data_IF_508158310114
#
_entry.id   IF_508158310114
#
_cell.length_a   1.000
_cell.length_b   1.000
_cell.length_c   1.000
_cell.angle_alpha   90.00
_cell.angle_beta   90.00
_cell.angle_gamma   90.00
#
_symmetry.space_group_name_H-M   'P 1'
#
loop_
_entity.id
_entity.type
_entity.pdbx_description
1 polymer ?
#
# COMPACT_ATOMS: atom_id res chain seq x y z
N UNK A 1 -50.37 50.21 -24.42
CA UNK A 1 -50.53 51.10 -22.90
C UNK A 1 -50.87 50.17 -21.98
N UNK A 2 -50.01 50.26 -20.93
CA UNK A 2 -50.61 49.32 -19.84
C UNK A 2 -52.32 49.69 -19.25
N UNK A 3 -52.53 49.01 -19.05
CA UNK A 3 -54.36 49.72 -18.51
C UNK A 3 -54.25 50.37 -17.45
N UNK A 4 -54.54 52.06 -16.90
CA UNK A 4 -54.58 52.05 -16.00
C UNK A 4 -55.42 51.59 -14.73
N UNK A 5 -55.08 51.07 -13.94
CA UNK A 5 -56.17 50.55 -13.06
C UNK A 5 -56.94 51.89 -12.27
N UNK A 6 -58.05 51.83 -11.39
CA UNK A 6 -58.12 53.09 -10.69
C UNK A 6 -58.07 52.86 -9.28
N UNK A 7 -57.58 54.03 -8.76
CA UNK A 7 -57.08 53.25 -7.18
C UNK A 7 -58.52 52.87 -6.02
N UNK A 8 -59.81 52.79 -6.63
CA UNK A 8 -60.78 52.18 -5.78
C UNK A 8 -60.07 50.14 -6.26
N UNK A 9 -59.98 49.88 -7.51
CA UNK A 9 -60.34 48.95 -8.01
C UNK A 9 -59.07 48.02 -7.48
N UNK A 10 -58.26 49.02 -7.03
CA UNK A 10 -56.77 48.15 -6.51
C UNK A 10 -56.81 48.11 -4.91
N UNK A 11 -57.95 49.17 -4.36
CA UNK A 11 -57.82 48.49 -3.13
C UNK A 11 -58.95 47.62 -2.59
N UNK A 12 -59.66 47.41 -3.32
CA UNK A 12 -61.13 46.15 -3.26
C UNK A 12 -60.66 44.86 -3.67
N UNK A 13 -59.19 45.11 -4.24
CA UNK A 13 -58.40 43.60 -4.85
C UNK A 13 -57.76 43.47 -3.47
N UNK A 14 -57.06 44.39 -3.10
CA UNK A 14 -56.01 43.96 -1.98
C UNK A 14 -56.85 43.76 -0.90
N UNK A 15 -58.16 44.36 -0.58
CA UNK A 15 -58.95 43.90 0.83
C UNK A 15 -59.50 42.40 0.41
N UNK A 16 -60.23 41.96 -0.65
CA UNK A 16 -60.70 40.81 -0.72
C UNK A 16 -59.22 39.94 -0.63
N UNK A 17 -58.33 40.32 -1.55
CA UNK A 17 -57.14 38.92 -0.95
C UNK A 17 -56.77 38.56 0.14
N UNK A 18 -56.80 40.11 1.15
CA UNK A 18 -56.40 39.76 2.53
C UNK A 18 -57.36 39.31 2.88
N UNK A 19 -58.62 39.05 3.11
CA UNK A 19 -60.09 38.35 3.35
C UNK A 19 -59.68 36.64 2.57
N UNK A 20 -58.37 36.27 2.18
CA UNK A 20 -58.04 34.86 1.85
C UNK A 20 -59.20 34.73 0.65
N UNK A 21 -59.45 35.37 -0.31
CA UNK A 21 -60.68 35.32 -1.49
C UNK A 21 -59.56 34.68 -2.52
N UNK A 22 -59.54 33.39 -3.53
CA UNK A 22 -58.84 33.08 -4.59
C UNK A 22 -58.38 34.50 -5.74
N UNK A 23 -57.04 34.35 -5.42
CA UNK A 23 -56.66 35.62 -6.47
C UNK A 23 -57.15 35.94 -7.62
N UNK A 24 -57.13 34.41 -8.77
CA UNK A 24 -57.75 34.20 -10.00
C UNK A 24 -59.15 34.77 -10.08
N UNK A 25 -59.74 34.25 -9.21
CA UNK A 25 -61.33 35.00 -9.21
C UNK A 25 -61.54 36.48 -8.78
N UNK A 26 -60.85 37.35 -7.74
CA UNK A 26 -60.72 38.62 -7.91
C UNK A 26 -60.43 39.55 -9.35
N UNK A 27 -59.42 38.67 -9.94
CA UNK A 27 -58.67 39.16 -11.17
C UNK A 27 -59.60 39.04 -12.55
N UNK A 28 -60.69 37.57 -12.36
CA UNK A 28 -61.88 37.73 -13.22
C UNK A 28 -62.88 38.81 -12.57
N UNK A 29 -63.28 38.58 -11.35
CA UNK A 29 -64.62 39.56 -11.11
C UNK A 29 -64.11 41.16 -11.11
N UNK A 30 -63.33 41.40 -11.08
CA UNK A 30 -62.56 42.67 -11.25
C UNK A 30 -62.22 43.38 -12.34
N UNK A 31 -62.10 42.38 -13.66
CA UNK A 31 -61.82 42.19 -14.89
C UNK A 31 -60.27 43.06 -15.32
N UNK A 32 -59.26 42.34 -14.12
CA UNK A 32 -57.84 42.59 -14.32
C UNK A 32 -57.11 42.18 -15.40
N UNK A 33 -56.76 42.79 -16.45
CA UNK A 33 -56.04 41.86 -17.80
C UNK A 33 -54.72 40.97 -17.36
N UNK A 34 -54.36 41.83 -16.27
CA UNK A 34 -52.61 41.34 -16.44
C UNK A 34 -52.78 40.61 -15.07
N UNK A 35 -54.29 39.65 -14.60
CA UNK A 35 -54.31 38.50 -14.09
C UNK A 35 -53.41 38.57 -12.16
N UNK A 36 -53.84 37.76 -11.59
CA UNK A 36 -53.57 37.57 -10.28
C UNK A 36 -51.60 37.92 -10.26
N UNK A 37 -50.95 37.96 -10.27
CA UNK A 37 -49.85 38.57 -10.50
C UNK A 37 -49.45 40.39 -10.86
N UNK A 38 -50.65 41.09 -10.66
CA UNK A 38 -50.70 42.43 -10.64
C UNK A 38 -51.49 42.87 -9.48
N UNK A 39 -52.68 41.81 -8.93
CA UNK A 39 -53.31 42.15 -7.49
C UNK A 39 -51.66 41.52 -6.54
N UNK A 40 -50.61 40.91 -6.53
CA UNK A 40 -49.68 40.02 -5.74
C UNK A 40 -48.67 41.68 -5.96
N UNK A 41 -48.48 42.04 -6.58
CA UNK A 41 -47.63 43.27 -6.98
C UNK A 41 -48.42 44.32 -5.60
N UNK A 42 -49.59 44.76 -5.99
CA UNK A 42 -50.15 45.63 -5.28
C UNK A 42 -50.19 45.45 -3.65
N UNK A 43 -50.66 43.94 -3.36
CA UNK A 43 -50.24 43.84 -1.62
C UNK A 43 -49.23 43.89 -1.40
N UNK A 44 -48.03 43.72 -2.15
CA UNK A 44 -46.68 44.36 -1.70
C UNK A 44 -46.39 45.12 -1.61
N UNK A 45 -46.90 46.23 -2.35
CA UNK A 45 -46.80 47.59 -2.16
C UNK A 45 -47.59 48.40 -1.08
N UNK A 46 -48.66 48.05 -0.54
CA UNK A 46 -49.57 48.08 0.61
C UNK A 46 -48.92 47.43 1.64
N UNK A 47 -48.09 46.65 1.36
CA UNK A 47 -47.40 46.12 2.75
C UNK A 47 -46.07 47.14 3.41
N UNK A 48 -45.93 47.70 1.77
CA UNK A 48 -44.67 48.81 2.08
C UNK A 48 -45.18 49.88 2.66
N UNK A 49 -46.57 50.38 2.74
CA UNK A 49 -46.71 51.35 3.34
C UNK A 49 -46.85 51.68 5.33
N UNK A 50 -45.69 51.66 5.61
CA UNK A 50 -45.51 53.08 6.65
C UNK A 50 -44.42 53.53 6.88
N UNK A 51 -44.45 54.77 6.78
CA UNK A 51 -42.92 55.63 6.10
C UNK A 51 -43.43 55.96 4.76
N UNK A 52 -43.56 56.92 4.34
CA UNK A 52 -42.66 57.38 3.14
C UNK A 52 -43.79 58.34 1.68
N UNK A 53 -44.77 58.86 2.56
CA UNK A 53 -45.46 59.38 1.71
C UNK A 53 -45.96 61.41 2.18
N UNK A 54 -45.09 62.13 3.24
CA UNK A 54 -44.96 63.19 3.09
C UNK A 54 -43.97 64.19 3.23
N UNK A 55 -43.15 63.81 2.08
CA UNK A 55 -42.27 65.10 1.48
C UNK A 55 -42.01 64.87 0.19
N UNK A 56 -42.93 65.86 -0.31
CA UNK A 56 -42.72 66.18 -1.96
C UNK A 56 -43.76 67.70 -1.27
N UNK A 57 -42.79 68.89 -0.58
CA UNK A 57 -41.79 69.27 -2.52
C UNK A 57 -40.74 70.41 -1.25
N UNK A 58 -39.57 69.45 -0.89
CA UNK A 58 -38.58 70.39 -0.07
C UNK A 58 -37.66 70.79 -1.24
N UNK A 59 -37.45 71.79 -2.11
CA UNK A 59 -36.27 72.11 -2.83
C UNK A 59 -34.58 71.35 -2.20
N UNK A 60 -34.83 71.89 -0.87
CA UNK A 60 -33.63 71.70 0.21
C UNK A 60 -33.33 70.61 0.15
N UNK A 61 -34.40 69.57 1.15
CA UNK A 61 -34.09 68.10 1.22
C UNK A 61 -33.69 67.28 -0.12
N UNK A 62 -34.36 67.65 -1.26
CA UNK A 62 -33.53 67.24 -2.90
C UNK A 62 -32.15 67.98 -2.28
N UNK A 63 -31.82 69.11 -2.29
CA UNK A 63 -30.29 69.56 -2.70
C UNK A 63 -29.38 68.62 -1.62
N UNK A 64 -29.73 68.85 -0.34
CA UNK A 64 -29.24 68.13 0.59
C UNK A 64 -29.57 66.22 0.77
N UNK A 65 -30.34 65.35 -0.07
CA UNK A 65 -29.90 64.34 -0.43
C UNK A 65 -29.07 63.91 -1.88
N UNK A 66 -28.68 65.35 -2.67
CA UNK A 66 -28.01 64.81 -3.52
C UNK A 66 -26.43 65.33 -3.37
N UNK A 67 -26.53 66.30 -2.11
CA UNK A 67 -25.29 66.94 -1.40
C UNK A 67 -24.48 65.59 -0.71
N UNK A 68 -25.45 65.05 0.24
CA UNK A 68 -25.16 63.76 1.02
C UNK A 68 -24.78 62.34 -0.24
N UNK A 69 -25.79 62.33 -0.88
CA UNK A 69 -24.93 61.24 -1.92
C UNK A 69 -23.80 61.45 -2.54
N UNK A 70 -23.54 62.90 -2.63
CA UNK A 70 -22.03 63.24 -3.49
C UNK A 70 -21.01 63.21 -2.18
N UNK A 71 -21.04 63.27 -1.03
CA UNK A 71 -20.20 63.06 0.54
C UNK A 71 -20.37 61.81 1.06
N UNK A 72 -21.51 60.97 0.74
CA UNK A 72 -21.13 59.76 1.12
C UNK A 72 -20.29 58.41 -0.23
N UNK A 73 -20.94 59.24 -1.12
CA UNK A 73 -19.63 58.42 -2.40
C UNK A 73 -17.88 59.28 -1.95
N UNK A 74 -17.88 58.84 -1.08
CA UNK A 74 -16.36 59.29 -0.53
C UNK A 74 -15.41 58.83 -1.29
N UNK A 75 -14.50 59.46 -1.55
CA UNK A 75 -13.17 59.06 -2.32
C UNK A 75 -12.35 57.37 -1.61
N UNK A 76 -12.93 57.37 -0.42
CA UNK A 76 -12.68 56.55 0.64
C UNK A 76 -13.53 54.86 0.12
N UNK A 77 -15.03 55.71 -0.36
CA UNK A 77 -15.43 54.45 -0.46
C UNK A 77 -15.54 53.90 -1.60
N UNK A 78 -15.16 54.65 -3.13
CA UNK A 78 -14.43 54.15 -3.94
C UNK A 78 -13.34 53.19 -4.22
N UNK A 79 -12.65 54.04 -3.22
CA UNK A 79 -11.15 53.12 -2.85
C UNK A 79 -10.86 51.96 -1.87
N UNK A 80 -12.01 52.12 -1.17
CA UNK A 80 -12.14 50.57 -0.85
C UNK A 80 -12.69 49.64 -1.38
N UNK A 81 -13.69 49.87 -2.77
CA UNK A 81 -14.51 48.96 -3.49
C UNK A 81 -13.55 48.83 -4.62
N UNK A 82 -12.66 49.56 -5.04
CA UNK A 82 -11.68 49.13 -5.63
C UNK A 82 -10.43 48.14 -5.15
N UNK A 83 -10.14 48.16 -3.87
CA UNK A 83 -9.61 47.23 -3.24
C UNK A 83 -9.95 45.80 -3.40
N UNK A 84 -11.32 45.92 -2.73
CA UNK A 84 -11.94 45.43 -2.51
C UNK A 84 -12.33 44.32 -3.64
N UNK A 85 -12.33 44.60 -4.72
CA UNK A 85 -12.46 44.40 -6.31
C UNK A 85 -10.92 43.10 -6.74
N UNK A 86 -10.06 44.20 -6.38
CA UNK A 86 -8.87 43.45 -6.60
C UNK A 86 -8.31 42.50 -5.71
N UNK A 87 -9.11 42.44 -3.68
CA UNK A 87 -8.87 41.23 -3.37
C UNK A 87 -9.88 40.00 -3.88
N UNK A 88 -10.60 40.46 -4.08
CA UNK A 88 -11.66 39.05 -4.91
C UNK A 88 -10.82 38.41 -6.18
N UNK A 89 -10.15 39.16 -6.67
CA UNK A 89 -9.94 38.71 -8.28
C UNK A 89 -8.20 38.24 -7.75
N UNK A 90 -7.55 38.67 -6.25
CA UNK A 90 -6.69 37.72 -5.86
C UNK A 90 -6.87 36.57 -5.35
N UNK A 91 -8.07 36.19 -4.49
CA UNK A 91 -8.60 35.08 -3.99
C UNK A 91 -8.99 33.72 -4.81
N UNK A 92 -9.65 34.48 -6.15
CA UNK A 92 -10.02 33.46 -7.19
C UNK A 92 -8.76 33.15 -7.55
N UNK A 93 -7.71 34.01 -7.87
CA UNK A 93 -6.32 33.69 -8.48
C UNK A 93 -5.68 32.48 -7.33
N UNK A 94 -5.88 32.60 -6.10
CA UNK A 94 -5.56 31.66 -4.87
C UNK A 94 -5.86 30.72 -4.86
N UNK A 95 -7.49 30.47 -5.17
CA UNK A 95 -8.03 28.76 -5.23
C UNK A 95 -7.66 28.43 -6.28
N UNK A 96 -7.63 29.42 -7.57
CA UNK A 96 -7.40 28.34 -8.97
C UNK A 96 -5.83 27.98 -8.57
N UNK A 97 -5.07 28.49 -8.00
CA UNK A 97 -3.59 28.13 -7.85
C UNK A 97 -3.76 26.87 -6.53
N UNK A 98 -4.26 26.80 -5.77
CA UNK A 98 -4.52 25.84 -4.40
C UNK A 98 -5.06 24.58 -5.25
N UNK A 99 -6.15 25.15 -6.44
CA UNK A 99 -6.71 23.77 -6.83
C UNK A 99 -5.83 23.07 -7.75
N UNK A 100 -4.72 24.05 -8.58
CA UNK A 100 -3.71 23.30 -9.16
C UNK A 100 -2.83 22.32 -8.82
N UNK A 101 -2.49 22.68 -7.38
CA UNK A 101 -1.17 22.13 -6.56
C UNK A 101 -1.99 20.45 -6.04
N UNK A 102 -3.29 20.40 -5.21
CA UNK A 102 -3.71 19.36 -5.12
C UNK A 102 -4.17 18.86 -6.32
N UNK A 103 -4.59 18.80 -7.33
CA UNK A 103 -4.65 18.14 -8.93
C UNK A 103 -3.24 17.55 -8.98
N UNK A 104 -1.53 18.29 -8.88
CA UNK A 104 -0.65 17.86 -9.26
C UNK A 104 -0.54 16.25 -7.81
N UNK A 105 -0.41 16.81 -6.49
CA UNK A 105 -0.50 15.76 -5.97
C UNK A 105 -0.94 14.58 -5.79
N UNK A 106 -2.69 14.69 -6.28
CA UNK A 106 -3.06 13.81 -6.35
C UNK A 106 -2.45 12.83 -7.77
N UNK A 107 -1.78 13.55 -9.23
CA UNK A 107 -1.21 12.72 -10.38
C UNK A 107 -0.19 12.03 -9.52
N UNK A 108 0.49 12.79 -9.16
CA UNK A 108 1.89 11.70 -8.78
C UNK A 108 1.66 10.81 -7.81
N UNK A 109 0.57 10.85 -6.62
CA UNK A 109 0.44 9.62 -6.10
C UNK A 109 -0.46 8.29 -7.11
N UNK A 110 -1.04 8.83 -7.92
CA UNK A 110 -1.83 8.55 -8.60
C UNK A 110 -0.75 7.48 -9.79
N UNK A 111 0.29 7.97 -9.91
CA UNK A 111 1.47 7.56 -10.94
C UNK A 111 2.31 6.62 -10.06
N UNK A 112 2.42 7.17 -8.91
CA UNK A 112 2.94 5.97 -8.26
C UNK A 112 2.56 4.59 -8.26
N UNK A 113 1.52 4.86 -7.86
CA UNK A 113 0.62 3.39 -7.31
C UNK A 113 0.31 2.78 -8.99
N UNK A 114 -0.19 3.23 -9.88
CA UNK A 114 0.18 2.69 -11.41
C UNK A 114 1.22 1.77 -11.78
N UNK A 115 2.29 2.24 -12.00
CA UNK A 115 3.71 1.83 -11.66
C UNK A 115 4.34 0.84 -10.39
N UNK A 116 3.57 0.54 -9.09
CA UNK A 116 3.44 -0.48 -8.26
C UNK A 116 2.55 -1.65 -8.77
N UNK A 117 1.60 -1.33 -8.81
CA UNK A 117 0.33 -2.53 -9.41
C UNK A 117 1.12 -3.27 -11.10
N UNK A 118 2.00 -2.36 -11.66
CA UNK A 118 2.49 -2.45 -13.41
C UNK A 118 3.64 -3.65 -12.95
N UNK A 119 3.90 -3.34 -11.85
CA UNK A 119 5.30 -4.58 -11.37
C UNK A 119 5.47 -6.14 -11.53
N UNK A 120 5.66 -6.88 -12.03
CA UNK A 120 5.83 -8.27 -11.87
C UNK A 120 6.04 -8.63 -10.46
N UNK A 121 5.63 -9.48 -9.74
CA UNK A 121 6.12 -10.05 -8.27
C UNK A 121 7.13 -10.41 -7.87
N UNK A 122 7.85 -10.97 -8.63
CA UNK A 122 9.24 -11.39 -8.95
C UNK A 122 10.13 -10.48 -8.69
N UNK A 123 9.99 -8.95 -8.92
CA UNK A 123 10.62 -7.90 -8.69
C UNK A 123 10.61 -6.98 -7.76
N UNK A 124 9.60 -7.35 -6.65
CA UNK A 124 9.24 -6.27 -5.99
C UNK A 124 9.97 -5.76 -5.01
N UNK A 125 10.95 -6.57 -4.39
CA UNK A 125 11.48 -5.99 -3.27
C UNK A 125 13.13 -5.51 -3.53
N UNK A 126 13.39 -5.68 -4.59
CA UNK A 126 14.76 -5.17 -5.45
C UNK A 126 14.09 -3.39 -6.02
N UNK A 127 12.80 -3.51 -6.14
CA UNK A 127 12.02 -2.24 -6.67
C UNK A 127 11.68 -1.68 -5.41
N UNK A 128 11.83 -1.72 -4.14
CA UNK A 128 11.30 -0.76 -2.87
C UNK A 128 12.94 0.29 -2.64
N UNK A 129 13.29 0.28 -3.75
CA UNK A 129 14.24 1.61 -3.75
C UNK A 129 13.40 2.44 -4.94
N UNK A 130 12.52 2.75 -4.65
CA UNK A 130 11.31 3.18 -5.97
C UNK A 130 11.84 5.08 -6.12
N UNK A 131 12.77 5.20 -5.45
CA UNK A 131 13.47 6.76 -6.00
C UNK A 131 14.59 6.83 -7.35
N UNK A 132 14.81 5.61 -7.30
CA UNK A 132 16.30 5.37 -8.16
C UNK A 132 16.12 3.96 -8.92
N UNK A 133 14.78 4.06 -9.82
CA UNK A 133 14.52 3.84 -11.36
C UNK A 133 15.10 4.85 -12.48
N UNK A 134 15.73 3.97 -13.11
CA UNK A 134 16.05 4.72 -14.40
C UNK A 134 15.16 5.01 -15.51
N UNK A 135 15.31 6.20 -16.10
CA UNK A 135 14.45 6.60 -17.05
C UNK A 135 13.92 5.11 -17.86
N UNK A 136 15.11 4.91 -18.07
CA UNK A 136 14.72 3.32 -19.57
C UNK A 136 13.73 2.58 -18.96
N UNK A 137 13.87 1.91 -17.12
CA UNK A 137 12.75 1.43 -16.95
C UNK A 137 11.64 1.39 -16.82
N UNK A 138 11.70 3.23 -16.69
CA UNK A 138 10.11 3.91 -16.30
C UNK A 138 9.72 3.35 -17.61
N UNK A 139 10.12 3.81 -18.92
CA UNK A 139 9.48 3.62 -20.16
C UNK A 139 9.22 2.24 -20.45
N UNK A 140 10.21 1.42 -20.36
CA UNK A 140 9.86 -0.13 -20.66
C UNK A 140 8.47 -0.78 -19.61
N UNK A 141 8.50 -0.32 -18.57
CA UNK A 141 7.33 -0.68 -17.46
C UNK A 141 5.71 -0.15 -18.66
N UNK A 142 6.09 1.40 -19.24
CA UNK A 142 5.08 2.09 -19.29
C UNK A 142 4.55 1.58 -20.79
N UNK A 143 5.41 0.79 -21.08
CA UNK A 143 4.93 -0.03 -22.44
C UNK A 143 4.31 -1.21 -21.97
N UNK A 144 4.17 -1.74 -20.93
CA UNK A 144 2.97 -2.69 -20.98
C UNK A 144 1.91 -2.56 -20.81
N UNK A 145 1.29 -3.67 -21.17
CA UNK A 145 -0.01 -3.73 -21.29
C UNK A 145 -1.01 -3.73 -19.58
N UNK A 146 0.16 -3.98 -18.77
CA UNK A 146 -0.54 -3.85 -17.29
C UNK A 146 -0.20 -2.39 -17.05
N UNK A 147 0.93 -1.90 -16.94
CA UNK A 147 0.46 -0.02 -17.09
C UNK A 147 -0.51 0.47 -17.60
N UNK A 148 -0.61 0.43 -19.05
CA UNK A 148 -1.90 0.97 -20.03
C UNK A 148 -3.20 0.21 -19.13
N UNK A 149 -3.51 -0.53 -18.95
CA UNK A 149 -4.93 -0.44 -18.15
C UNK A 149 -5.10 -0.01 -17.00
N UNK A 150 -4.15 0.11 -16.09
CA UNK A 150 -4.32 0.79 -14.51
C UNK A 150 -3.94 2.04 -14.86
N UNK A 151 -3.29 2.95 -16.12
CA UNK A 151 -3.62 3.88 -15.92
C UNK A 151 -4.66 4.39 -17.01
N UNK A 152 -5.26 3.79 -17.67
CA UNK A 152 -6.80 3.94 -17.79
C UNK A 152 -8.01 3.66 -17.00
N UNK A 153 -7.40 2.73 -16.04
CA UNK A 153 -8.32 3.00 -14.76
C UNK A 153 -8.67 4.18 -13.70
N UNK A 154 -6.98 4.99 -13.74
CA UNK A 154 -6.73 5.92 -12.97
C UNK A 154 -7.48 7.09 -13.72
N UNK A 155 -7.25 7.15 -14.86
CA UNK A 155 -7.83 8.52 -15.52
C UNK A 155 -9.51 8.27 -15.40
N UNK A 156 -10.01 7.43 -15.64
CA UNK A 156 -11.37 6.86 -15.47
C UNK A 156 -11.73 7.58 -14.02
N UNK A 157 -11.40 7.12 -12.91
CA UNK A 157 -11.59 7.37 -11.64
C UNK A 157 -11.24 8.50 -11.61
N UNK A 158 -10.29 9.69 -12.14
CA UNK A 158 -10.13 10.92 -11.45
C UNK A 158 -11.07 11.37 -12.61
N UNK A 159 -11.60 11.58 -13.32
CA UNK A 159 -12.43 12.16 -14.32
C UNK A 159 -13.93 11.83 -13.61
N UNK A 160 -14.41 11.00 -13.22
CA UNK A 160 -14.93 10.43 -12.31
C UNK A 160 -15.47 10.95 -11.22
N UNK A 161 -14.20 11.16 -10.39
CA UNK A 161 -14.87 11.19 -8.88
C UNK A 161 -14.19 12.88 -8.77
N UNK A 162 -13.66 13.49 -9.69
CA UNK A 162 -12.72 15.08 -9.32
C UNK A 162 -12.98 16.09 -10.49
N UNK A 163 -13.62 15.54 -11.70
CA UNK A 163 -13.66 15.97 -12.75
C UNK A 163 -12.61 16.67 -13.71
N UNK A 164 -11.78 15.69 -13.59
CA UNK A 164 -10.21 16.34 -14.26
C UNK A 164 -10.70 15.86 -15.71
N UNK A 165 -9.39 17.14 -16.16
CA UNK A 165 -9.95 17.22 -17.97
C UNK A 165 -9.08 15.73 -18.44
N UNK A 166 -10.13 14.87 -19.72
CA UNK A 166 -9.83 13.66 -19.65
C UNK A 166 -8.37 13.88 -20.57
N UNK A 167 -8.07 14.69 -21.83
CA UNK A 167 -7.05 14.93 -22.53
C UNK A 167 -5.80 15.36 -21.88
N UNK A 168 -5.79 15.85 -20.48
CA UNK A 168 -4.68 16.28 -19.42
C UNK A 168 -3.80 14.93 -19.24
N UNK A 169 -5.28 14.20 -18.33
CA UNK A 169 -4.83 12.94 -17.70
C UNK A 169 -4.14 11.83 -18.70
N UNK A 170 -4.83 11.35 -20.25
CA UNK A 170 -4.32 10.64 -21.19
C UNK A 170 -2.83 11.22 -21.71
N UNK A 171 -2.46 12.98 -21.58
CA UNK A 171 -1.10 13.45 -21.67
C UNK A 171 -0.07 13.08 -20.67
N UNK A 172 -0.69 13.18 -19.54
CA UNK A 172 -0.03 13.12 -18.52
C UNK A 172 0.32 11.54 -17.80
N UNK A 173 -0.22 10.46 -17.98
CA UNK A 173 -0.08 9.03 -17.94
C UNK A 173 0.23 8.88 -19.54
N UNK A 174 1.14 9.36 -20.11
CA UNK A 174 1.28 8.73 -21.57
C UNK A 174 0.65 7.56 -21.97
N UNK A 175 -0.41 7.56 -22.07
CA UNK A 175 -1.35 6.97 -22.31
C UNK A 175 -2.37 7.12 -24.27
N UNK A 176 -2.52 6.66 -25.30
CA UNK A 176 -3.04 6.83 -26.34
C UNK A 176 -4.16 7.08 -26.18
N UNK A 177 -4.76 7.99 -26.99
CA UNK A 177 -6.56 8.24 -26.46
C UNK A 177 -7.25 6.88 -27.27
N UNK A 178 -6.51 6.50 -28.19
CA UNK A 178 -7.21 5.18 -29.10
C UNK A 178 -7.23 3.95 -27.70
N UNK A 179 -6.54 3.98 -26.76
CA UNK A 179 -6.41 2.66 -25.51
C UNK A 179 -7.15 2.87 -24.69
N UNK A 180 -7.63 4.15 -24.03
CA UNK A 180 -8.75 5.06 -23.43
C UNK A 180 -9.59 4.50 -23.51
N UNK A 181 -10.29 4.73 -25.03
CA UNK A 181 -11.33 3.95 -25.80
C UNK A 181 -11.53 2.82 -25.99
N UNK A 182 -10.88 2.27 -26.43
CA UNK A 182 -10.92 0.47 -26.37
C UNK A 182 -11.08 -0.05 -25.04
N UNK A 183 -10.22 1.04 -24.10
CA UNK A 183 -10.53 0.10 -22.22
C UNK A 183 -12.05 0.12 -21.72
N UNK A 184 -13.01 1.49 -22.14
CA UNK A 184 -14.00 1.46 -21.77
C UNK A 184 -15.02 0.51 -22.33
N UNK A 185 -14.97 0.64 -23.96
CA UNK A 185 -15.46 -0.26 -24.52
C UNK A 185 -15.87 -1.41 -24.10
N UNK A 186 -14.47 -2.34 -23.91
CA UNK A 186 -14.11 -3.54 -23.24
C UNK A 186 -14.95 -3.77 -22.00
N UNK A 187 -14.58 -2.99 -21.07
CA UNK A 187 -15.32 -2.72 -19.84
C UNK A 187 -16.59 -2.33 -19.96
N UNK A 188 -17.53 -1.97 -20.69
CA UNK A 188 -18.87 -1.58 -20.90
C UNK A 188 -18.68 -0.88 -19.91
N UNK A 189 -18.00 0.61 -19.64
CA UNK A 189 -17.71 1.63 -18.91
C UNK A 189 -18.81 2.89 -19.28
N UNK A 190 -19.58 3.33 -18.32
CA UNK A 190 -20.35 4.05 -18.47
C UNK A 190 -19.65 5.79 -18.88
N UNK A 191 -20.06 6.81 -19.03
CA UNK A 191 -18.92 7.88 -19.43
C UNK A 191 -18.73 8.66 -18.16
N UNK A 192 -17.55 9.01 -17.95
CA UNK A 192 -17.15 9.45 -16.21
C UNK A 192 -17.20 11.02 -16.10
N UNK A 193 -17.96 11.82 -17.28
CA UNK A 193 -18.08 13.11 -17.24
C UNK A 193 -19.65 12.89 -16.39
N UNK A 194 -20.50 12.18 -17.08
CA UNK A 194 -22.11 11.78 -16.59
C UNK A 194 -21.75 11.67 -14.96
N UNK A 195 -20.98 9.94 -14.57
CA UNK A 195 -20.67 10.30 -13.18
C UNK A 195 -20.67 11.15 -12.59
N UNK A 196 -19.50 11.92 -13.01
CA UNK A 196 -18.96 12.89 -12.34
C UNK A 196 -20.20 14.22 -11.89
N UNK A 197 -21.13 14.59 -13.30
CA UNK A 197 -21.93 15.46 -13.54
C UNK A 197 -23.17 15.29 -12.05
N UNK A 198 -23.45 13.78 -12.37
CA UNK A 198 -24.65 13.00 -11.38
C UNK A 198 -24.15 12.86 -10.40
N UNK A 199 -22.92 12.95 -9.43
CA UNK A 199 -22.31 11.91 -8.75
C UNK A 199 -22.43 10.35 -8.52
N UNK A 200 -22.99 9.99 -9.35
CA UNK A 200 -23.30 8.49 -9.12
C UNK A 200 -22.46 7.95 -9.12
N UNK A 201 -22.78 6.79 -8.80
CA UNK A 201 -21.99 4.93 -8.28
C UNK A 201 -21.09 5.27 -9.49
N UNK A 202 -19.73 4.95 -9.24
CA UNK A 202 -18.78 4.45 -9.93
C UNK A 202 -18.61 2.70 -9.99
N UNK A 203 -18.76 2.04 -11.64
CA UNK A 203 -17.96 0.94 -11.41
C UNK A 203 -16.82 0.45 -10.72
N UNK A 204 -17.29 -0.30 -9.95
CA UNK A 204 -15.78 -1.55 -9.78
C UNK A 204 -15.17 -1.82 -11.13
N UNK A 205 -13.31 -1.21 -11.26
CA UNK A 205 -13.02 -1.64 -12.27
C UNK A 205 -12.26 -3.00 -11.66
N UNK A 206 -12.00 -4.53 -12.00
CA UNK A 206 -11.18 -5.48 -12.07
C UNK A 206 -10.02 -4.86 -12.42
N UNK A 207 -9.40 -6.10 -11.22
CA UNK A 207 -7.89 -6.01 -11.63
C UNK A 207 -7.36 -6.69 -13.28
N UNK A 208 -6.12 -6.23 -13.51
CA UNK A 208 -5.51 -6.37 -14.60
C UNK A 208 -5.57 -7.61 -15.16
N UNK A 209 -6.58 -8.57 -15.50
CA UNK A 209 -6.60 -9.88 -16.43
C UNK A 209 -5.66 -10.73 -16.94
N UNK A 210 -4.39 -11.08 -17.19
CA UNK A 210 -3.61 -11.43 -18.27
C UNK A 210 -4.79 -12.58 -19.43
N UNK A 211 -5.13 -11.91 -20.05
CA UNK A 211 -6.08 -13.11 -21.32
C UNK A 211 -5.27 -14.16 -21.20
N UNK A 212 -3.49 -14.22 -21.45
CA UNK A 212 -2.89 -15.23 -22.11
C UNK A 212 -2.52 -16.01 -20.73
N UNK A 213 -2.58 -15.84 -19.65
CA UNK A 213 -2.72 -16.10 -17.88
C UNK A 213 -3.21 -17.46 -17.80
N UNK A 214 -4.62 -16.82 -18.21
CA UNK A 214 -5.95 -17.40 -17.88
C UNK A 214 -6.18 -18.57 -18.66
N UNK A 215 -6.05 -18.25 -20.14
CA UNK A 215 -5.98 -19.55 -21.15
C UNK A 215 -5.02 -20.49 -20.66
N UNK A 216 -3.93 -19.80 -20.37
CA UNK A 216 -2.89 -20.98 -19.80
C UNK A 216 -2.94 -21.63 -18.22
N UNK A 217 -3.84 -21.35 -17.43
CA UNK A 217 -4.32 -21.49 -16.45
C UNK A 217 -5.76 -23.00 -16.75
N UNK A 218 -6.09 -22.46 -17.56
CA UNK A 218 -7.09 -23.78 -18.03
C UNK A 218 -6.48 -24.97 -18.42
N UNK A 219 -5.71 -24.64 -19.63
CA UNK A 219 -4.37 -25.64 -20.35
C UNK A 219 -3.73 -26.63 -19.35
N UNK A 220 -3.52 -25.83 -18.03
CA UNK A 220 -2.81 -26.23 -16.83
C UNK A 220 -3.82 -27.11 -16.02
N UNK A 221 -5.06 -26.86 -15.41
CA UNK A 221 -6.11 -27.59 -15.40
C UNK A 221 -6.63 -29.05 -16.03
N UNK A 222 -6.41 -28.47 -17.21
CA UNK A 222 -7.18 -29.59 -18.63
C UNK A 222 -5.59 -30.99 -18.14
N UNK A 223 -4.71 -30.38 -18.31
CA UNK A 223 -3.59 -31.42 -18.04
C UNK A 223 -3.87 -32.02 -16.73
N UNK A 224 -4.01 -31.23 -15.40
CA UNK A 224 -4.37 -31.87 -13.78
C UNK A 224 -5.50 -33.11 -14.11
N UNK A 225 -6.49 -32.48 -14.41
CA UNK A 225 -8.02 -33.48 -15.00
C UNK A 225 -7.33 -34.63 -15.57
N UNK A 226 -7.10 -34.68 -16.63
CA UNK A 226 -5.86 -35.57 -17.58
C UNK A 226 -5.29 -36.47 -17.15
N UNK A 227 -4.89 -36.25 -15.82
CA UNK A 227 -3.47 -37.15 -15.23
C UNK A 227 -3.55 -36.92 -13.69
N UNK A 228 -4.78 -37.14 -13.40
CA UNK A 228 -5.32 -37.31 -12.00
C UNK A 228 -4.46 -36.73 -10.95
N UNK A 229 -4.12 -35.32 -11.05
CA UNK A 229 -3.54 -34.13 -10.46
C UNK A 229 -2.16 -34.99 -9.89
N UNK A 230 -1.45 -35.35 -10.74
CA UNK A 230 0.20 -35.90 -10.92
C UNK A 230 1.15 -34.48 -11.02
N UNK A 231 1.56 -34.94 -10.20
CA UNK A 231 2.85 -33.65 -9.33
C UNK A 231 4.00 -34.22 -10.21
N UNK A 232 4.04 -33.03 -11.40
CA UNK A 232 4.87 -32.85 -12.84
C UNK A 232 5.59 -31.57 -12.54
N UNK A 233 6.97 -31.88 -12.98
CA UNK A 233 7.59 -30.72 -13.21
C UNK A 233 7.05 -29.92 -14.65
N UNK A 234 7.54 -28.01 -14.91
CA UNK A 234 6.63 -27.31 -15.44
C UNK A 234 6.55 -27.97 -17.26
N UNK A 235 8.13 -28.78 -17.04
CA UNK A 235 8.91 -28.72 -18.56
C UNK A 235 7.78 -29.94 -18.94
N UNK A 236 7.13 -31.23 -18.52
CA UNK A 236 6.47 -32.71 -18.62
C UNK A 236 5.08 -31.41 -18.52
N UNK A 237 4.35 -30.70 -17.84
CA UNK A 237 2.92 -29.87 -18.38
C UNK A 237 3.17 -29.48 -19.38
N UNK A 238 3.94 -28.36 -20.01
CA UNK A 238 4.10 -27.67 -21.50
C UNK A 238 4.35 -28.70 -22.31
N UNK A 239 5.31 -30.10 -22.60
CA UNK A 239 5.30 -30.79 -23.24
C UNK A 239 3.94 -31.82 -23.58
N UNK A 240 3.18 -32.09 -22.57
CA UNK A 240 1.88 -32.51 -22.40
C UNK A 240 0.63 -31.66 -23.27
N UNK A 241 0.10 -30.43 -23.01
CA UNK A 241 0.09 -29.52 -23.38
C UNK A 241 -0.25 -29.46 -24.99
N UNK A 242 1.43 -29.39 -25.58
CA UNK A 242 1.84 -28.92 -26.54
C UNK A 242 1.49 -29.90 -27.67
N UNK A 243 1.01 -31.52 -27.03
CA UNK A 243 0.95 -33.17 -27.60
C UNK A 243 -0.28 -32.86 -27.55
N UNK A 244 -0.85 -32.80 -26.34
CA UNK A 244 -2.80 -33.24 -26.19
C UNK A 244 -3.57 -32.04 -26.97
N UNK A 245 -3.08 -30.64 -26.97
CA UNK A 245 -4.09 -29.42 -26.90
C UNK A 245 -3.76 -28.62 -28.33
N UNK A 246 -2.61 -29.05 -29.19
CA UNK A 246 -1.44 -28.00 -29.79
C UNK A 246 -1.50 -27.08 -29.27
N UNK A 247 -1.42 -26.16 -28.33
CA UNK A 247 -0.89 -24.96 -27.90
C UNK A 247 0.53 -24.92 -26.96
N UNK A 248 1.18 -23.70 -27.63
CA UNK A 248 2.58 -23.23 -26.78
C UNK A 248 2.19 -22.61 -25.37
N UNK A 249 2.47 -23.24 -24.38
CA UNK A 249 2.66 -22.46 -23.37
C UNK A 249 4.23 -22.70 -22.41
N UNK A 250 4.98 -21.61 -22.06
CA UNK A 250 6.24 -21.75 -21.49
C UNK A 250 6.10 -21.82 -20.50
N UNK A 251 7.52 -22.64 -19.64
CA UNK A 251 7.99 -23.34 -18.43
C UNK A 251 7.74 -21.99 -17.59
N UNK A 252 7.99 -20.47 -17.78
CA UNK A 252 7.98 -19.41 -17.40
C UNK A 252 6.20 -19.24 -16.75
N UNK A 253 5.67 -19.38 -17.45
CA UNK A 253 4.13 -19.31 -17.63
C UNK A 253 3.52 -20.38 -16.41
N UNK A 254 3.72 -21.41 -16.76
CA UNK A 254 3.64 -22.77 -15.64
C UNK A 254 3.88 -22.13 -14.30
N UNK A 255 5.38 -22.08 -14.17
CA UNK A 255 5.65 -21.46 -12.99
C UNK A 255 5.38 -20.33 -12.10
N UNK A 256 4.58 -19.57 -13.32
CA UNK A 256 4.03 -18.37 -12.82
C UNK A 256 2.85 -18.88 -12.52
N UNK A 257 1.78 -19.55 -13.17
CA UNK A 257 0.59 -19.56 -12.41
C UNK A 257 0.92 -20.92 -11.02
N UNK A 258 2.27 -21.87 -10.83
CA UNK A 258 2.40 -22.59 -9.27
C UNK A 258 2.48 -21.12 -8.57
N UNK A 259 2.75 -20.44 -9.11
CA UNK A 259 3.08 -19.09 -7.71
C UNK A 259 1.65 -18.23 -7.64
N UNK A 260 1.35 -17.52 -8.31
CA UNK A 260 0.03 -16.82 -8.64
C UNK A 260 -1.52 -17.42 -8.58
N UNK A 261 -1.31 -18.73 -8.77
CA UNK A 261 -2.59 -19.77 -8.79
C UNK A 261 -2.47 -20.94 -7.72
N UNK A 262 -1.83 -21.01 -6.64
CA UNK A 262 -1.50 -22.44 -6.18
C UNK A 262 -2.15 -23.35 -6.16
N UNK A 263 -3.83 -22.93 -5.84
CA UNK A 263 -4.89 -23.62 -5.84
C UNK A 263 -5.31 -24.58 -7.30
N UNK A 264 -4.72 -24.23 -8.57
CA UNK A 264 -4.37 -24.97 -9.63
C UNK A 264 -3.85 -26.06 -9.70
N UNK A 265 -2.78 -26.27 -8.32
CA UNK A 265 -2.06 -26.84 -7.91
C UNK A 265 -2.32 -28.04 -6.68
N UNK A 266 -2.92 -27.40 -6.37
CA UNK A 266 -3.71 -28.52 -4.88
C UNK A 266 -4.00 -29.37 -5.20
N UNK A 267 -3.81 -30.84 -5.00
CA UNK A 267 -4.64 -31.87 -4.73
C UNK A 267 -5.65 -31.52 -3.67
N UNK A 268 -7.14 -32.04 -4.22
CA UNK A 268 -8.01 -32.08 -3.34
C UNK A 268 -8.09 -33.31 -2.01
N UNK A 269 -6.57 -33.85 -1.93
CA UNK A 269 -6.02 -33.70 -0.84
C UNK A 269 -5.33 -32.91 0.41
N UNK A 270 -5.81 -32.55 1.23
CA UNK A 270 -5.58 -31.18 2.08
C UNK A 270 -4.33 -32.03 2.84
N UNK A 271 -3.48 -31.91 2.34
CA UNK A 271 -1.74 -32.07 2.90
C UNK A 271 -1.65 -30.94 3.72
N UNK A 272 -2.14 -30.96 5.02
CA UNK A 272 -1.55 -30.26 6.04
C UNK A 272 -0.29 -29.87 5.95
N UNK A 273 0.07 -28.96 5.63
CA UNK A 273 1.89 -28.33 5.81
C UNK A 273 2.31 -29.17 6.88
N UNK A 274 2.10 -30.20 7.35
CA UNK A 274 3.02 -31.27 7.75
C UNK A 274 3.98 -31.95 6.45
N UNK A 275 5.31 -31.11 6.46
CA UNK A 275 6.20 -31.82 6.21
C UNK A 275 6.22 -33.16 6.76
N UNK A 276 6.18 -34.15 5.69
CA UNK A 276 6.48 -35.54 5.85
C UNK A 276 7.65 -35.34 6.74
N UNK A 277 7.59 -35.81 7.89
CA UNK A 277 8.86 -35.70 8.97
C UNK A 277 8.51 -37.40 8.79
N UNK A 278 9.83 -37.80 7.87
CA UNK A 278 10.20 -39.14 8.54
C UNK A 278 9.96 -39.08 10.19
N UNK A 279 9.35 -40.17 10.19
CA UNK A 279 9.28 -40.04 11.68
C UNK A 279 9.97 -40.69 12.56
N UNK A 280 10.97 -39.54 12.98
CA UNK A 280 11.47 -39.31 13.99
C UNK A 280 10.89 -39.68 15.52
N UNK A 281 10.52 -40.99 15.67
CA UNK A 281 9.85 -41.17 17.22
C UNK A 281 10.85 -40.55 18.32
N UNK A 282 10.70 -39.50 18.01
CA UNK A 282 10.96 -38.14 19.64
C UNK A 282 10.56 -39.06 20.66
N UNK A 283 11.31 -39.47 21.70
CA UNK A 283 11.66 -40.28 22.43
C UNK A 283 10.74 -39.34 23.86
N UNK A 284 9.85 -39.80 25.16
CA UNK A 284 9.03 -39.67 26.17
C UNK A 284 10.40 -38.00 26.56
N UNK A 285 11.78 -38.55 26.56
CA UNK A 285 12.58 -37.84 27.07
C UNK A 285 13.05 -36.41 26.64
N UNK A 286 12.78 -36.81 24.60
CA UNK A 286 12.60 -35.47 23.69
C UNK A 286 12.05 -34.50 24.74
N UNK A 287 10.58 -34.98 24.20
CA UNK A 287 9.45 -33.97 24.20
C UNK A 287 9.49 -33.24 25.80
N UNK A 288 9.90 -33.45 26.97
CA UNK A 288 10.02 -32.91 28.81
C UNK A 288 11.21 -32.13 28.38
N UNK A 289 12.29 -31.85 27.40
CA UNK A 289 12.72 -30.48 27.37
C UNK A 289 12.20 -29.44 26.04
N UNK A 290 11.59 -29.40 25.56
CA UNK A 290 11.04 -28.77 24.84
C UNK A 290 10.72 -27.62 25.29
N UNK A 291 10.72 -26.56 24.83
CA UNK A 291 9.68 -24.91 25.26
C UNK A 291 8.50 -24.97 24.52
N UNK A 292 7.85 -23.73 25.32
CA UNK A 292 6.62 -23.36 24.69
C UNK A 292 7.55 -22.06 23.46
N UNK A 293 6.64 -21.62 22.56
CA UNK A 293 6.91 -20.64 21.42
C UNK A 293 6.58 -19.51 22.49
N UNK A 294 7.30 -18.60 22.83
CA UNK A 294 7.39 -17.57 22.93
C UNK A 294 7.19 -15.76 21.99
N UNK A 295 7.46 -16.67 20.83
CA UNK A 295 7.55 -15.67 19.89
C UNK A 295 5.96 -15.97 18.80
N UNK A 296 6.05 -16.87 18.71
CA UNK A 296 4.97 -17.35 17.84
C UNK A 296 5.02 -16.55 16.19
N UNK A 297 4.00 -15.65 16.10
CA UNK A 297 4.46 -14.72 14.76
C UNK A 297 4.64 -13.28 15.30
N UNK A 298 5.42 -12.74 16.04
CA UNK A 298 5.59 -11.54 16.52
C UNK A 298 7.21 -11.59 16.60
N UNK A 299 7.10 -11.27 15.56
CA UNK A 299 8.69 -11.36 14.85
C UNK A 299 9.26 -9.67 15.48
N UNK A 300 8.63 -9.01 15.73
CA UNK A 300 9.33 -7.72 16.55
C UNK A 300 9.39 -7.96 18.29
N UNK A 301 9.50 -8.46 18.77
CA UNK A 301 9.40 -9.00 19.87
C UNK A 301 11.10 -8.83 20.35
N UNK A 302 11.49 -7.71 20.93
CA UNK A 302 12.50 -7.22 21.73
C UNK A 302 13.26 -8.32 22.08
N UNK A 303 14.46 -8.26 21.80
CA UNK A 303 15.58 -8.47 22.56
C UNK A 303 15.63 -9.86 22.32
N UNK A 304 15.38 -10.56 21.34
CA UNK A 304 15.13 -11.86 21.00
C UNK A 304 16.71 -12.33 20.38
N UNK A 305 17.10 -13.24 20.35
CA UNK A 305 18.52 -13.74 19.98
C UNK A 305 18.30 -15.35 19.40
N UNK A 306 17.65 -15.33 17.98
CA UNK A 306 17.90 -16.41 17.11
C UNK A 306 18.58 -17.52 16.64
N UNK A 307 18.91 -18.71 17.37
CA UNK A 307 19.99 -19.82 16.86
C UNK A 307 19.71 -20.80 16.22
N UNK A 308 20.81 -21.49 14.85
CA UNK A 308 20.33 -22.03 14.32
C UNK A 308 21.47 -22.71 13.56
N UNK A 309 21.06 -24.20 13.13
CA UNK A 309 22.55 -24.98 12.59
C UNK A 309 22.80 -24.34 11.26
N UNK A 310 23.56 -24.12 10.37
CA UNK A 310 24.05 -23.80 8.82
C UNK A 310 25.31 -24.77 8.54
N UNK A 311 25.40 -25.21 7.44
CA UNK A 311 26.26 -25.52 7.11
C UNK A 311 27.10 -25.24 5.81
N UNK A 312 28.40 -25.04 6.18
CA UNK A 312 29.73 -24.00 5.00
C UNK A 312 29.87 -25.16 4.26
N UNK A 313 30.20 -24.69 3.15
CA UNK A 313 30.97 -25.86 2.08
C UNK A 313 32.41 -25.01 1.53
N UNK A 314 33.74 -25.89 1.83
CA UNK A 314 34.84 -25.16 1.77
C UNK A 314 35.51 -26.12 1.32
N UNK A 315 36.63 -25.29 0.47
CA UNK A 315 37.94 -26.33 -0.31
C UNK A 315 39.52 -25.83 0.36
N UNK A 316 40.04 -27.19 1.19
CA UNK A 316 40.90 -26.81 1.61
C UNK A 316 42.22 -27.31 1.15
N UNK A 317 43.28 -26.91 1.49
CA UNK A 317 44.60 -27.08 1.02
C UNK A 317 44.80 -27.23 -0.67
N UNK A 318 43.67 -26.60 -1.18
CA UNK A 318 43.62 -26.03 -2.78
C UNK A 318 43.35 -27.80 -2.83
N UNK A 319 42.21 -28.19 -2.25
CA UNK A 319 41.57 -29.33 -2.53
C UNK A 319 40.60 -29.15 -3.56
N UNK A 320 40.11 -30.32 -4.89
CA UNK A 320 38.99 -29.70 -5.32
C UNK A 320 37.81 -30.79 -4.47
N UNK A 321 37.82 -31.28 -3.02
CA UNK A 321 37.39 -31.57 -2.28
C UNK A 321 36.52 -30.61 -1.72
N UNK A 322 35.28 -30.51 -1.42
CA UNK A 322 34.13 -29.58 -0.81
C UNK A 322 34.36 -30.11 0.70
N UNK A 323 34.99 -29.83 1.97
CA UNK A 323 34.72 -30.06 3.45
C UNK A 323 33.32 -29.29 3.70
N UNK A 324 32.46 -30.17 4.46
CA UNK A 324 31.37 -29.59 4.65
C UNK A 324 31.76 -29.35 6.67
N UNK A 325 31.13 -27.86 6.70
CA UNK A 325 31.64 -27.72 8.21
C UNK A 325 30.57 -27.28 8.67
N UNK A 326 29.85 -28.02 9.79
CA UNK A 326 28.67 -27.36 10.39
C UNK A 326 28.90 -26.02 11.47
N UNK A 327 28.13 -25.03 11.25
CA UNK A 327 28.19 -24.12 12.33
C UNK A 327 26.98 -23.61 13.13
N UNK A 328 26.84 -23.57 14.17
CA UNK A 328 25.78 -23.39 14.79
C UNK A 328 25.85 -21.93 15.56
N UNK A 329 25.08 -21.21 15.15
CA UNK A 329 25.32 -19.35 14.92
C UNK A 329 23.89 -18.96 15.64
N UNK A 330 24.35 -17.62 16.07
CA UNK A 330 23.29 -17.08 17.06
C UNK A 330 23.24 -15.59 16.35
N UNK A 331 21.83 -14.88 16.29
CA UNK A 331 21.97 -13.57 15.67
C UNK A 331 21.12 -12.47 16.80
N UNK A 332 21.34 -11.40 17.18
CA UNK A 332 20.18 -10.37 17.74
C UNK A 332 19.77 -10.19 16.79
N UNK A 333 17.98 -10.10 16.86
CA UNK A 333 17.29 -10.02 15.74
C UNK A 333 16.87 -8.56 15.47
N UNK A 334 17.32 -7.78 16.26
CA UNK A 334 17.08 -5.97 16.52
C UNK A 334 18.19 -5.57 16.22
N UNK A 335 19.33 -5.86 16.24
CA UNK A 335 20.32 -5.26 15.27
C UNK A 335 20.86 -5.74 14.15
N UNK A 336 20.76 -7.13 14.01
CA UNK A 336 20.45 -8.17 13.15
C UNK A 336 22.20 -8.88 12.75
N UNK A 337 23.09 -8.26 14.40
CA UNK A 337 24.32 -8.62 14.64
C UNK A 337 24.82 -10.09 15.04
N UNK A 338 25.93 -10.79 14.74
CA UNK A 338 25.87 -11.91 14.65
C UNK A 338 26.48 -11.96 16.35
N UNK A 339 26.02 -12.76 17.31
CA UNK A 339 25.64 -12.55 18.62
C UNK A 339 27.01 -14.04 18.92
N UNK A 340 26.94 -15.24 18.72
CA UNK A 340 27.84 -16.22 19.20
C UNK A 340 27.70 -17.18 17.76
N UNK A 341 28.78 -18.10 17.86
CA UNK A 341 29.56 -19.11 16.94
C UNK A 341 30.19 -20.06 17.42
N UNK A 342 29.92 -20.96 16.88
CA UNK A 342 31.30 -22.42 17.18
C UNK A 342 30.71 -23.36 16.02
N UNK A 343 31.93 -23.72 15.53
CA UNK A 343 32.00 -24.91 14.41
C UNK A 343 32.30 -26.07 15.32
N UNK A 344 32.01 -27.21 14.39
CA UNK A 344 31.41 -28.39 15.06
C UNK A 344 31.54 -29.18 13.08
N UNK A 345 32.07 -30.66 13.54
CA UNK A 345 31.72 -31.59 12.63
C UNK A 345 30.43 -31.89 12.15
N UNK A 346 29.54 -32.35 13.21
CA UNK A 346 28.16 -31.97 13.28
C UNK A 346 26.84 -31.26 13.85
N UNK A 347 26.02 -31.27 13.81
CA UNK A 347 25.25 -30.10 15.11
C UNK A 347 25.25 -31.21 15.91
N UNK A 348 25.14 -30.84 17.20
CA UNK A 348 24.81 -31.17 18.21
C UNK A 348 25.07 -30.11 19.60
N UNK A 349 24.50 -30.95 20.87
CA UNK A 349 24.06 -29.66 21.97
C UNK A 349 25.29 -29.57 22.68
N UNK A 350 26.66 -30.02 22.24
CA UNK A 350 28.01 -29.18 22.88
C UNK A 350 28.36 -28.03 22.28
N UNK A 351 27.92 -28.11 20.61
CA UNK A 351 28.27 -26.49 19.99
C UNK A 351 26.93 -25.28 20.31
N UNK A 352 25.88 -26.09 20.83
CA UNK A 352 24.73 -25.32 21.23
C UNK A 352 24.74 -24.62 22.19
N UNK A 353 25.19 -25.55 23.84
CA UNK A 353 25.54 -24.78 24.91
C UNK A 353 26.57 -23.90 24.71
N UNK A 354 28.01 -24.25 24.01
CA UNK A 354 28.85 -23.22 24.14
C UNK A 354 27.93 -21.83 23.14
N UNK A 355 27.38 -21.92 22.24
CA UNK A 355 26.90 -20.80 21.67
C UNK A 355 25.48 -20.15 22.71
N UNK A 356 24.48 -20.85 23.38
CA UNK A 356 24.04 -20.38 24.70
C UNK A 356 24.87 -19.51 25.96
N UNK A 357 26.05 -20.13 26.00
CA UNK A 357 26.66 -19.63 27.14
C UNK A 357 27.14 -18.10 26.72
N UNK A 358 27.74 -17.55 25.52
CA UNK A 358 28.21 -16.56 24.74
C UNK A 358 27.02 -15.61 24.42
N UNK A 359 25.50 -16.33 24.41
CA UNK A 359 24.12 -15.36 24.33
C UNK A 359 23.91 -15.07 25.72
N UNK A 360 24.80 -15.90 26.65
CA UNK A 360 24.55 -15.32 27.95
C UNK A 360 25.19 -14.26 28.82
N UNK A 361 26.63 -14.11 28.07
CA UNK A 361 27.86 -13.30 28.22
C UNK A 361 26.99 -11.63 27.74
N UNK A 362 26.88 -12.16 26.65
CA UNK A 362 26.09 -10.72 25.54
C UNK A 362 25.03 -10.52 26.55
N UNK A 363 24.00 -11.30 26.69
CA UNK A 363 22.81 -10.39 27.55
C UNK A 363 23.73 -9.85 29.08
N UNK A 364 24.25 -10.20 29.63
CA UNK A 364 25.04 -9.50 30.62
C UNK A 364 25.43 -8.01 30.49
N UNK A 365 26.31 -8.45 29.54
CA UNK A 365 27.49 -7.35 28.92
C UNK A 365 26.18 -6.16 28.20
N UNK A 366 24.61 -6.37 28.14
CA UNK A 366 23.81 -5.51 27.73
C UNK A 366 22.88 -4.99 28.77
N UNK A 367 23.16 -5.70 30.21
CA UNK A 367 22.06 -5.36 31.04
C UNK A 367 20.38 -5.69 30.42
N UNK A 368 20.34 -6.55 29.72
CA UNK A 368 19.52 -6.86 28.57
C UNK A 368 18.71 -8.47 28.73
N UNK A 369 18.05 -9.12 29.78
CA UNK A 369 17.51 -10.47 29.12
C UNK A 369 17.17 -10.83 28.08
N UNK A 370 17.77 -11.81 27.55
CA UNK A 370 17.49 -12.34 26.14
C UNK A 370 16.64 -13.31 26.21
N UNK A 371 15.51 -13.52 24.92
CA UNK A 371 14.66 -14.65 24.53
C UNK A 371 15.85 -15.38 23.37
N UNK A 372 16.27 -16.33 24.01
CA UNK A 372 16.87 -17.65 23.13
C UNK A 372 16.07 -17.83 21.94
N UNK A 373 15.51 -17.78 20.66
CA UNK A 373 14.94 -18.88 19.86
C UNK A 373 15.35 -19.92 19.20
N UNK A 374 14.76 -20.57 19.06
CA UNK A 374 15.34 -22.11 18.19
C UNK A 374 14.40 -23.02 17.82
N UNK A 375 14.41 -23.73 16.90
CA UNK A 375 13.86 -24.98 16.59
C UNK A 375 13.92 -25.95 17.68
N UNK A 376 13.46 -26.79 16.79
CA UNK A 376 12.92 -28.27 18.34
C UNK A 376 13.82 -29.24 18.05
N UNK A 377 14.98 -29.12 17.38
CA UNK A 377 15.84 -29.92 16.85
C UNK A 377 16.54 -30.66 18.23
N UNK A 378 17.17 -31.77 18.44
CA UNK A 378 17.83 -32.52 18.89
C UNK A 378 19.10 -31.72 19.81
N UNK A 379 19.23 -30.98 19.24
CA UNK A 379 20.50 -30.06 19.79
C UNK A 379 20.23 -29.36 20.48
N UNK A 380 18.82 -28.64 20.75
CA UNK A 380 18.36 -27.91 21.72
C UNK A 380 17.73 -28.35 22.68
N UNK A 381 17.01 -29.21 22.36
CA UNK A 381 15.91 -30.00 23.34
C UNK A 381 16.08 -30.80 23.96
N UNK A 382 17.72 -30.36 24.56
CA UNK A 382 17.69 -31.96 25.93
C UNK A 382 18.43 -31.28 26.97
N UNK A 383 18.43 -32.14 28.19
CA UNK A 383 18.82 -31.95 29.37
C UNK A 383 19.82 -31.04 29.70
N UNK A 384 20.94 -30.94 29.12
CA UNK A 384 22.11 -30.11 29.40
C UNK A 384 21.92 -28.81 28.79
N UNK A 385 21.19 -28.41 27.72
CA UNK A 385 20.58 -27.44 27.07
C UNK A 385 19.71 -26.75 28.86
N UNK A 386 18.34 -27.40 28.88
CA UNK A 386 17.27 -27.16 29.54
C UNK A 386 18.01 -26.94 31.28
N UNK A 387 18.74 -27.55 31.67
CA UNK A 387 19.61 -27.52 32.92
C UNK A 387 20.53 -26.19 33.08
N UNK A 388 21.00 -25.86 32.08
CA UNK A 388 22.26 -24.65 31.20
C UNK A 388 20.94 -23.42 31.87
N UNK A 389 19.69 -23.25 31.37
CA UNK A 389 18.91 -22.09 31.07
C UNK A 389 17.90 -22.09 32.33
N UNK A 390 17.56 -23.10 32.79
CA UNK A 390 16.82 -23.04 34.00
C UNK A 390 17.52 -23.37 35.11
N UNK A 391 18.30 -23.62 35.45
CA UNK A 391 19.12 -24.15 36.79
C UNK A 391 20.20 -23.13 36.97
N UNK A 392 20.34 -22.19 35.92
CA UNK A 392 21.70 -21.66 36.17
C UNK A 392 21.98 -20.62 35.70
N UNK A 393 20.78 -20.15 35.29
CA UNK A 393 21.02 -18.25 34.48
C UNK A 393 19.31 -17.60 34.67
N UNK A 394 19.44 -16.48 35.06
CA UNK A 394 18.07 -15.78 35.02
C UNK A 394 18.11 -14.58 33.78
N UNK A 395 19.09 -14.33 32.89
CA UNK A 395 19.21 -13.61 32.04
C UNK A 395 18.87 -13.95 30.73
N UNK A 396 18.57 -15.41 30.18
CA UNK A 396 18.29 -15.62 29.62
C UNK A 396 17.09 -16.81 29.29
N UNK A 397 16.02 -16.91 28.23
CA UNK A 397 14.65 -17.41 28.62
C UNK A 397 14.67 -18.04 27.08
N UNK A 398 15.00 -19.20 27.36
CA UNK A 398 15.08 -20.32 26.17
C UNK A 398 13.05 -20.71 25.70
N UNK A 399 13.25 -20.54 24.25
CA UNK A 399 11.88 -20.07 23.34
C UNK A 399 12.13 -21.52 22.16
N UNK A 400 11.28 -22.16 21.97
CA UNK A 400 11.60 -22.92 21.09
C UNK A 400 10.11 -23.03 19.74
N UNK A 401 10.00 -22.94 18.30
CA UNK A 401 9.33 -22.81 17.43
C UNK A 401 8.16 -23.88 17.37
N UNK A 402 6.94 -23.73 17.36
CA UNK A 402 6.35 -24.79 17.04
C UNK A 402 6.02 -25.77 15.95
N UNK A 403 5.98 -26.83 16.32
CA UNK A 403 5.87 -28.00 15.16
C UNK A 403 5.37 -27.66 13.95
N UNK A 404 5.61 -28.02 12.95
CA UNK A 404 4.80 -27.39 11.49
C UNK A 404 5.09 -25.83 11.29
N UNK A 405 5.75 -25.34 11.83
CA UNK A 405 5.55 -23.71 11.80
C UNK A 405 7.15 -23.25 11.82
N UNK A 406 7.71 -21.95 10.30
CA UNK A 406 8.92 -21.80 10.08
C UNK A 406 9.10 -20.75 11.41
N UNK A 407 9.10 -20.62 12.41
CA UNK A 407 8.93 -19.11 13.45
C UNK A 407 10.51 -18.99 13.97
N UNK A 408 11.63 -19.93 13.56
CA UNK A 408 12.99 -19.88 13.11
C UNK A 408 12.92 -18.54 12.01
N UNK A 409 12.59 -18.28 11.26
CA UNK A 409 12.39 -17.63 9.46
C UNK A 409 13.47 -16.45 9.65
N UNK A 410 13.15 -15.77 10.44
CA UNK A 410 14.92 -14.63 10.92
C UNK A 410 15.77 -15.12 10.74
N UNK A 411 16.88 -16.03 11.80
CA UNK A 411 17.25 -16.83 11.85
C UNK A 411 17.99 -17.42 10.24
N UNK A 412 16.94 -18.12 9.71
CA UNK A 412 17.29 -18.74 8.89
C UNK A 412 17.24 -17.71 7.22
N UNK A 413 17.11 -16.78 7.42
CA UNK A 413 17.01 -15.78 6.43
C UNK A 413 18.37 -15.12 6.36
N UNK A 414 18.64 -15.17 8.28
CA UNK A 414 20.18 -14.01 7.79
C UNK A 414 21.16 -15.10 7.86
N UNK A 415 21.13 -16.29 8.33
CA UNK A 415 22.15 -17.59 8.08
C UNK A 415 22.14 -17.97 6.53
N UNK A 416 21.45 -17.64 5.56
CA UNK A 416 21.45 -17.70 4.01
C UNK A 416 22.28 -16.22 3.67
N UNK A 417 21.91 -15.45 4.61
CA UNK A 417 22.61 -13.76 3.78
C UNK A 417 23.84 -14.26 4.23
N UNK A 418 24.14 -14.20 5.68
CA UNK A 418 25.29 -14.17 6.08
C UNK A 418 26.57 -14.87 5.09
N UNK A 419 25.76 -16.14 4.85
CA UNK A 419 26.65 -17.10 4.34
C UNK A 419 26.98 -16.69 2.54
N UNK A 420 25.97 -16.02 2.36
CA UNK A 420 26.16 -15.28 0.46
C UNK A 420 27.18 -14.04 1.10
N UNK A 421 27.28 -13.35 1.78
CA UNK A 421 28.44 -12.28 2.14
C UNK A 421 29.82 -12.52 2.31
N UNK A 422 29.49 -13.65 3.29
CA UNK A 422 31.05 -14.66 3.61
C UNK A 422 31.82 -14.93 1.89
N UNK A 423 30.96 -15.94 1.27
CA UNK A 423 31.47 -16.68 0.44
C UNK A 423 31.46 -15.29 -0.87
N UNK A 424 31.08 -14.45 -1.14
CA UNK A 424 30.73 -13.48 -2.17
C UNK A 424 32.58 -12.72 -1.87
N UNK A 425 32.55 -12.42 -0.83
CA UNK A 425 33.51 -11.72 -0.42
C UNK A 425 35.09 -12.89 -0.12
N UNK A 426 35.42 -13.77 0.22
CA UNK A 426 36.14 -14.52 1.10
C UNK A 426 36.60 -15.56 -0.20
N UNK A 427 35.11 -16.04 -1.07
CA UNK A 427 35.71 -17.11 -1.86
C UNK A 427 35.42 -18.64 -0.91
N UNK A 428 35.60 -19.71 -1.27
CA UNK A 428 35.35 -21.19 -0.93
C UNK A 428 36.65 -21.72 -0.66
N UNK A 429 37.40 -21.10 -1.28
CA UNK A 429 39.19 -21.80 -1.00
C UNK A 429 39.78 -21.40 0.06
N UNK A 430 39.89 -22.66 0.88
CA UNK A 430 41.10 -21.85 2.01
C UNK A 430 42.22 -22.34 2.29
N UNK A 431 43.71 -22.06 3.06
CA UNK A 431 44.85 -22.42 3.12
C UNK A 431 44.33 -23.71 3.81
N UNK A 432 43.89 -23.56 5.15
CA UNK A 432 43.70 -24.45 5.68
C UNK A 432 42.61 -24.44 6.99
N UNK A 433 41.98 -25.24 7.70
CA UNK A 433 40.61 -25.21 8.76
C UNK A 433 40.68 -24.16 9.38
N UNK A 434 42.64 -23.57 10.00
CA UNK A 434 42.47 -22.46 10.77
C UNK A 434 42.41 -21.15 9.67
N UNK A 435 42.81 -20.81 8.95
CA UNK A 435 43.22 -19.67 7.68
C UNK A 435 41.62 -19.67 7.57
N UNK A 436 40.20 -20.31 7.54
CA UNK A 436 39.38 -20.61 7.20
C UNK A 436 38.68 -19.62 8.86
N UNK A 437 38.80 -20.47 10.06
CA UNK A 437 38.37 -20.00 11.21
C UNK A 437 38.98 -18.46 11.40
N UNK A 438 39.83 -17.94 10.99
CA UNK A 438 40.54 -16.31 11.39
C UNK A 438 40.00 -15.51 10.12
N UNK A 439 39.73 -16.26 9.34
CA UNK A 439 38.67 -15.55 8.29
C UNK A 439 37.86 -15.53 8.54
N UNK A 440 36.64 -16.33 8.76
CA UNK A 440 35.43 -15.62 9.58
C UNK A 440 35.50 -14.74 10.67
N UNK A 441 36.74 -15.28 11.51
CA UNK A 441 36.27 -14.35 12.60
C UNK A 441 36.58 -12.92 12.17
N UNK A 442 37.36 -12.47 11.30
CA UNK A 442 37.57 -11.23 10.83
C UNK A 442 36.26 -11.06 9.97
N UNK A 443 35.48 -11.52 9.09
CA UNK A 443 34.66 -11.36 8.60
C UNK A 443 33.19 -11.15 9.55
N UNK A 444 33.42 -11.58 10.70
CA UNK A 444 31.93 -11.31 11.64
C UNK A 444 32.06 -10.08 12.97
N UNK A 445 33.92 -9.83 12.85
CA UNK A 445 33.88 -8.50 13.19
C UNK A 445 33.82 -7.02 12.22
N UNK A 446 33.95 -7.38 11.31
CA UNK A 446 33.34 -6.58 10.08
C UNK A 446 31.85 -6.24 9.85
N UNK A 447 31.61 -7.50 9.73
CA UNK A 447 30.16 -7.65 9.72
C UNK A 447 29.20 -6.77 10.56
N UNK A 448 29.45 -7.21 12.05
CA UNK A 448 28.63 -6.23 13.01
C UNK A 448 28.98 -5.15 13.00
N UNK A 449 30.31 -4.41 13.03
CA UNK A 449 30.57 -3.49 12.72
C UNK A 449 29.25 -2.71 11.90
N UNK A 450 29.20 -3.08 10.53
CA UNK A 450 28.52 -2.36 9.41
C UNK A 450 27.18 -2.61 10.47
N UNK A 451 26.40 -3.76 10.41
CA UNK A 451 25.15 -3.55 11.04
C UNK A 451 24.93 -3.00 11.95
N UNK A 452 25.86 -2.43 13.34
CA UNK A 452 25.50 -1.24 13.71
C UNK A 452 25.37 -0.32 13.76
N UNK A 453 26.48 -0.18 12.59
CA UNK A 453 26.37 1.55 12.10
C UNK A 453 24.67 1.66 11.62
N UNK A 454 24.49 0.44 10.54
CA UNK A 454 23.11 0.82 10.16
C UNK A 454 22.09 0.21 10.65
N UNK A 455 21.54 -0.01 11.61
CA UNK A 455 20.71 -0.34 12.85
C UNK A 455 20.62 0.71 13.61
N UNK A 456 21.57 0.95 14.23
CA UNK A 456 21.74 2.00 15.27
C UNK A 456 21.94 3.52 15.12
N UNK A 457 21.94 3.92 14.39
CA UNK A 457 21.64 5.07 13.42
C UNK A 457 20.34 5.43 12.65
N UNK A 458 19.47 4.40 12.88
CA UNK A 458 18.17 4.50 12.54
C UNK A 458 17.16 4.81 13.78
N UNK A 459 17.80 3.69 15.23
CA UNK A 459 16.64 4.34 15.76
C UNK A 459 17.04 5.38 16.80
N UNK A 460 17.86 5.96 16.69
CA UNK A 460 18.39 7.65 17.42
C UNK A 460 17.08 8.54 16.36
N UNK A 461 17.06 8.28 15.03
CA UNK A 461 16.10 8.89 14.68
C UNK A 461 14.96 8.72 14.56
N UNK A 462 14.69 7.57 15.48
CA UNK A 462 12.85 7.32 15.22
C UNK A 462 12.48 7.94 17.28
N UNK A 463 13.76 8.21 17.44
CA UNK A 463 13.49 9.18 19.00
C UNK A 463 13.12 10.60 19.18
N UNK A 464 13.28 11.14 18.21
CA UNK A 464 12.44 12.53 17.79
C UNK A 464 11.50 12.71 16.88
N UNK A 465 11.15 11.71 16.42
CA UNK A 465 9.34 11.80 16.19
C UNK A 465 8.46 11.05 16.13
#
# INVERSE_FOLDING_TARGET
>A
MPKIYDINIKTEAVKRYKNGENIDKIANDLNIKAGSQLIRIWYKSSKSCYSYSIYKDCKEVKLMSQKLKKDFISKELKEKNKENKLLKDRIKKLEKNLKFEIEEKMLAIASKEILEKSIPSCTATILMNLLKMSKKEKIMIMATKAYKYYACSQIYYLVANYGMGTNRLINYFKVHKNTYSKFKMKLKLENPILLYKYKLKIPTINSFENERFENAVDLVKDFKEANNDLQTGSLLIRKWIFVNKNKRVSEKMINLIKREKPEVFKNSFSRDNCKKSSYFNESKKHNSYVRDDLIEMNYNTPNVVGVDGTNLKIELNNSSYKTKLNCMISYDWDLKTIVAYNFDKNENSNSSLKVFKRINEYSVNTNSNKVIQSDRGLAFSCEKIFEYVNKKNNNIVHSMSKRGFKHNASTESLNRWVKEKFFKTYGCKFKNIQNFYDTFRKFVYNFNKLQFLKYNIFDQKNQHL
#
